data_IF_571221580707
#
_entry.id   IF_571221580707
#
_cell.length_a   1.000
_cell.length_b   1.000
_cell.length_c   1.000
_cell.angle_alpha   90.00
_cell.angle_beta   90.00
_cell.angle_gamma   90.00
#
_symmetry.space_group_name_H-M   'P 1'
#
loop_
_entity.id
_entity.type
_entity.pdbx_description
1 polymer ?
#
# COMPACT_ATOMS: atom_id res chain seq x y z
N UNK A 1 -46.45 11.89 18.66
CA UNK A 1 -45.27 11.16 18.61
C UNK A 1 -44.39 11.26 17.48
N UNK A 2 -43.09 11.64 17.41
CA UNK A 2 -42.25 11.97 16.57
C UNK A 2 -41.04 11.16 16.28
N UNK A 3 -41.73 10.11 15.14
CA UNK A 3 -40.66 8.86 14.80
C UNK A 3 -39.26 9.60 14.61
N UNK A 4 -38.18 9.89 14.95
CA UNK A 4 -37.06 9.59 14.59
C UNK A 4 -37.00 9.05 12.93
N UNK A 5 -36.22 9.53 11.83
CA UNK A 5 -35.91 8.21 10.63
C UNK A 5 -34.75 7.02 11.43
N UNK A 6 -34.78 6.39 10.71
CA UNK A 6 -32.95 5.02 11.15
C UNK A 6 -32.00 6.42 10.65
N UNK A 7 -31.32 6.25 11.01
CA UNK A 7 -29.71 6.55 10.53
C UNK A 7 -29.91 6.17 9.57
N UNK A 8 -29.16 7.29 8.80
CA UNK A 8 -28.50 6.78 7.22
C UNK A 8 -27.96 5.43 6.81
N UNK A 9 -27.85 4.12 6.40
CA UNK A 9 -26.56 3.28 6.31
C UNK A 9 -25.30 3.93 6.20
N UNK A 10 -24.15 3.38 6.90
CA UNK A 10 -22.93 3.96 6.81
C UNK A 10 -22.89 3.53 5.03
N UNK A 11 -22.93 4.76 4.79
CA UNK A 11 -22.44 4.63 3.25
C UNK A 11 -21.17 3.92 2.81
N UNK A 12 -21.37 2.66 2.15
CA UNK A 12 -21.01 1.38 1.93
C UNK A 12 -19.26 1.88 1.64
N UNK A 13 -18.37 1.47 2.46
CA UNK A 13 -16.95 1.99 2.45
C UNK A 13 -16.34 0.84 1.55
N UNK A 14 -17.37 -0.37 1.15
CA UNK A 14 -16.75 -1.57 -0.10
C UNK A 14 -17.40 -0.89 -1.40
N UNK A 15 -17.95 -0.24 -1.55
CA UNK A 15 -18.41 0.36 -3.03
C UNK A 15 -17.62 1.45 -3.23
N UNK A 16 -16.75 2.02 -2.48
CA UNK A 16 -15.78 3.26 -2.58
C UNK A 16 -14.47 2.83 -2.69
N UNK A 17 -14.05 1.56 -2.22
CA UNK A 17 -12.54 1.58 -2.03
C UNK A 17 -12.24 0.35 -2.55
N UNK A 18 -11.23 -0.35 -2.59
CA UNK A 18 -10.21 -1.43 -3.30
C UNK A 18 -9.18 -1.51 -2.73
N UNK A 19 -9.14 -2.55 -1.90
CA UNK A 19 -7.27 -3.05 -1.37
C UNK A 19 -6.67 -3.38 -2.73
N UNK A 20 -5.78 -3.07 -2.40
CA UNK A 20 -4.77 -3.83 -3.69
C UNK A 20 -3.42 -4.53 -2.46
N UNK A 21 -3.20 -5.85 -2.78
CA UNK A 21 -2.10 -5.94 -2.13
C UNK A 21 -1.57 -6.66 -3.09
N UNK A 22 -0.12 -6.23 -3.38
CA UNK A 22 0.93 -7.02 -4.48
C UNK A 22 1.98 -7.76 -3.19
N UNK A 23 2.78 -8.97 -3.93
CA UNK A 23 3.02 -10.19 -3.28
C UNK A 23 3.86 -10.53 -4.48
N UNK A 24 4.84 -10.85 -3.66
CA UNK A 24 6.47 -11.73 -4.76
C UNK A 24 7.16 -12.94 -3.84
N UNK A 25 8.00 -13.60 -4.38
CA UNK A 25 8.68 -14.77 -4.20
C UNK A 25 9.23 -13.94 -2.58
N UNK A 26 9.25 -14.94 -1.76
CA UNK A 26 9.88 -14.48 -0.22
C UNK A 26 10.57 -15.63 -0.07
N UNK A 27 11.83 -15.11 1.49
CA UNK A 27 12.07 -15.74 2.35
C UNK A 27 11.66 -17.47 2.78
N UNK A 28 10.41 -16.76 3.25
CA UNK A 28 9.53 -17.38 3.85
C UNK A 28 8.35 -18.19 2.91
N UNK A 29 8.57 -18.18 1.67
CA UNK A 29 7.49 -19.04 0.65
C UNK A 29 8.18 -20.61 1.18
N UNK A 30 7.29 -21.43 1.66
CA UNK A 30 5.44 -21.21 0.85
C UNK A 30 4.91 -21.27 2.03
N UNK A 31 4.87 -20.59 3.07
CA UNK A 31 4.90 -19.89 4.41
C UNK A 31 3.81 -18.70 4.08
N UNK A 32 2.43 -18.31 4.32
CA UNK A 32 1.94 -17.36 3.96
C UNK A 32 1.80 -16.09 5.23
N UNK A 33 2.65 -16.87 6.80
CA UNK A 33 2.53 -16.28 7.79
C UNK A 33 3.21 -14.58 7.87
N UNK A 34 4.06 -14.19 6.93
CA UNK A 34 3.82 -12.88 6.51
C UNK A 34 3.04 -12.23 6.36
N UNK A 35 1.83 -12.37 5.46
CA UNK A 35 0.98 -11.78 4.97
C UNK A 35 -0.54 -12.39 6.12
N UNK A 36 -0.29 -13.46 6.47
CA UNK A 36 -1.10 -13.65 7.63
C UNK A 36 -1.32 -12.58 8.88
N UNK A 37 -0.34 -11.97 9.09
CA UNK A 37 0.59 -11.33 10.26
C UNK A 37 -0.29 -9.77 9.81
N UNK A 38 -0.24 -9.48 8.14
CA UNK A 38 -0.21 -8.41 7.87
C UNK A 38 -1.86 -8.43 7.97
N UNK A 39 -3.05 -9.32 7.32
CA UNK A 39 -4.11 -9.78 7.37
C UNK A 39 -4.66 -9.49 9.38
N UNK A 40 -3.64 -9.83 10.18
CA UNK A 40 -4.47 -9.76 11.48
C UNK A 40 -4.13 -8.40 11.71
N UNK A 41 -3.45 -8.05 11.83
CA UNK A 41 -3.15 -6.53 11.69
C UNK A 41 -4.28 -5.67 11.12
N UNK A 42 -4.71 -5.86 9.92
CA UNK A 42 -5.71 -5.53 9.38
C UNK A 42 -7.53 -5.91 10.22
N UNK A 43 -7.41 -6.79 10.65
CA UNK A 43 -8.82 -7.05 11.50
C UNK A 43 -8.61 -6.41 12.87
N UNK A 44 -7.44 -6.29 13.23
CA UNK A 44 -7.26 -5.49 14.80
C UNK A 44 -7.67 -4.04 14.35
N UNK A 45 -7.60 -3.32 13.28
CA UNK A 45 -6.81 -1.65 13.33
C UNK A 45 -7.66 -1.26 12.53
N UNK A 46 -8.11 -2.17 11.39
CA UNK A 46 -8.88 -1.61 10.40
C UNK A 46 -9.90 -2.41 9.60
N UNK A 47 -11.14 -3.05 10.55
CA UNK A 47 -11.34 -4.57 10.19
C UNK A 47 -12.35 -3.88 8.70
N UNK A 48 -12.70 -2.94 8.46
CA UNK A 48 -13.59 -2.38 7.44
C UNK A 48 -12.89 -2.44 6.02
N UNK A 49 -11.55 -2.57 5.88
CA UNK A 49 -10.97 -2.79 4.76
C UNK A 49 -11.30 -4.51 4.28
N UNK A 50 -11.65 -4.95 5.22
CA UNK A 50 -11.40 -6.49 4.82
C UNK A 50 -13.16 -6.75 4.79
N UNK A 51 -14.27 -5.80 4.22
CA UNK A 51 -15.03 -5.93 3.75
C UNK A 51 -15.37 -5.04 2.21
N UNK A 52 -13.89 -4.73 1.99
CA UNK A 52 -14.04 -4.07 0.50
C UNK A 52 -14.04 -5.17 -0.53
N UNK A 53 -14.07 -4.76 -1.73
CA UNK A 53 -13.33 -5.45 -2.46
C UNK A 53 -11.83 -5.51 -2.58
N UNK A 54 -10.74 -6.79 -2.85
CA UNK A 54 -9.62 -6.83 -2.89
C UNK A 54 -8.77 -7.27 -3.99
N UNK A 55 -7.97 -6.74 -4.85
CA UNK A 55 -7.41 -7.50 -5.43
C UNK A 55 -5.96 -7.81 -5.26
N UNK A 56 -5.51 -8.98 -5.38
CA UNK A 56 -4.07 -9.46 -4.89
C UNK A 56 -3.33 -10.19 -6.28
N UNK A 57 -2.33 -9.46 -6.25
CA UNK A 57 -1.31 -9.11 -7.47
C UNK A 57 -0.24 -10.20 -6.99
N UNK A 58 0.23 -11.40 -7.64
CA UNK A 58 1.57 -12.13 -7.52
C UNK A 58 2.89 -11.61 -8.32
N UNK A 59 3.27 -10.76 -7.97
CA UNK A 59 4.43 -10.35 -9.10
C UNK A 59 5.52 -11.28 -8.81
N UNK A 60 5.51 -11.83 -10.47
CA UNK A 60 6.45 -12.92 -10.22
C UNK A 60 8.02 -13.02 -10.57
N UNK A 61 8.84 -13.81 -10.76
CA UNK A 61 10.32 -13.75 -10.67
C UNK A 61 11.02 -13.51 -12.07
N UNK A 62 11.89 -12.69 -12.39
CA UNK A 62 12.70 -13.00 -14.35
C UNK A 62 13.44 -14.28 -14.54
N UNK A 63 13.95 -14.49 -13.60
CA UNK A 63 14.82 -16.19 -14.15
C UNK A 63 15.30 -17.19 -12.64
N UNK A 64 15.18 -18.12 -12.89
CA UNK A 64 15.81 -18.86 -11.95
C UNK A 64 17.46 -19.12 -12.42
N UNK A 65 17.85 -19.18 -11.07
CA UNK A 65 19.33 -18.90 -10.90
C UNK A 65 20.11 -20.11 -9.84
N UNK A 66 21.13 -20.08 -9.92
CA UNK A 66 21.86 -20.93 -8.44
C UNK A 66 21.66 -20.69 -7.06
N UNK A 67 21.46 -19.11 -7.38
CA UNK A 67 21.44 -18.06 -5.87
C UNK A 67 20.38 -17.10 -6.25
N UNK A 68 19.25 -17.30 -4.78
CA UNK A 68 18.53 -16.14 -4.68
C UNK A 68 19.03 -14.80 -4.64
N UNK A 69 18.79 -13.84 -5.72
CA UNK A 69 18.63 -12.21 -5.31
C UNK A 69 17.31 -11.72 -5.67
N UNK A 70 16.19 -11.64 -4.95
CA UNK A 70 14.85 -11.75 -4.88
C UNK A 70 14.89 -9.75 -5.34
N UNK A 71 15.66 -9.34 -5.25
CA UNK A 71 15.71 -7.70 -5.59
C UNK A 71 15.89 -7.72 -7.04
N UNK A 72 16.80 -8.30 -7.89
CA UNK A 72 16.95 -8.78 -8.90
C UNK A 72 16.02 -9.68 -9.97
N UNK A 73 15.05 -10.22 -9.70
CA UNK A 73 14.44 -11.14 -10.27
C UNK A 73 14.76 -12.40 -10.21
N UNK A 74 15.89 -12.94 -9.59
CA UNK A 74 16.39 -14.23 -9.42
C UNK A 74 16.30 -15.00 -8.04
N UNK A 75 15.09 -15.97 -8.36
CA UNK A 75 15.32 -17.23 -8.02
C UNK A 75 15.93 -18.41 -7.58
N UNK A 76 15.84 -19.68 -6.28
CA UNK A 76 16.18 -20.86 -7.14
C UNK A 76 15.31 -21.66 -7.16
N UNK A 77 15.71 -23.12 -8.26
CA UNK A 77 14.83 -23.95 -8.76
C UNK A 77 13.77 -24.23 -7.47
N UNK A 78 14.45 -24.66 -6.63
CA UNK A 78 13.40 -24.85 -5.10
C UNK A 78 12.75 -23.59 -4.78
N UNK A 79 12.90 -22.35 -5.16
CA UNK A 79 12.55 -21.57 -4.67
C UNK A 79 11.05 -20.47 -5.43
N UNK A 80 11.39 -21.14 -7.02
CA UNK A 80 10.07 -21.24 -7.95
C UNK A 80 9.06 -22.26 -7.48
N UNK A 81 9.47 -23.16 -6.77
CA UNK A 81 8.63 -24.22 -6.52
C UNK A 81 7.72 -23.93 -4.81
N UNK A 82 8.69 -23.72 -4.18
CA UNK A 82 8.29 -23.18 -3.45
C UNK A 82 7.00 -21.74 -3.59
N UNK A 83 7.42 -20.87 -4.38
CA UNK A 83 6.48 -19.73 -5.05
C UNK A 83 5.09 -19.90 -5.01
N UNK A 84 5.18 -21.12 -6.12
CA UNK A 84 4.16 -22.06 -6.94
C UNK A 84 2.70 -22.47 -5.52
N UNK A 85 3.24 -23.34 -4.61
CA UNK A 85 2.57 -23.60 -3.10
C UNK A 85 2.42 -22.31 -2.64
N UNK A 86 3.29 -21.15 -2.50
CA UNK A 86 2.45 -20.04 -1.92
C UNK A 86 1.41 -19.48 -2.58
N UNK A 87 1.56 -18.87 -3.63
CA UNK A 87 0.56 -18.56 -4.46
C UNK A 87 -0.89 -19.45 -4.29
N UNK A 88 -1.08 -20.76 -4.09
CA UNK A 88 -2.08 -21.51 -3.50
C UNK A 88 -2.58 -21.33 -2.15
N UNK A 89 -1.67 -21.66 -1.32
CA UNK A 89 -1.64 -20.71 0.33
C UNK A 89 -2.16 -19.60 0.26
N UNK A 90 -1.79 -18.64 0.20
CA UNK A 90 -2.27 -17.01 -0.17
C UNK A 90 -3.95 -17.13 -0.78
N UNK A 91 -4.30 -18.30 -1.70
CA UNK A 91 -5.40 -17.62 -2.84
C UNK A 91 -6.38 -18.35 -1.49
N UNK A 92 -6.18 -19.24 -0.29
CA UNK A 92 -7.21 -20.25 0.46
C UNK A 92 -6.74 -19.03 1.59
N UNK A 93 -6.03 -18.67 2.24
CA UNK A 93 -6.04 -17.49 3.17
C UNK A 93 -7.03 -16.90 2.95
N UNK A 94 -6.71 -15.90 1.30
CA UNK A 94 -7.60 -14.14 1.29
C UNK A 94 -9.08 -15.19 0.93
N UNK A 95 -9.22 -16.21 -0.05
CA UNK A 95 -10.61 -16.67 0.15
C UNK A 95 -11.52 -16.85 1.31
N UNK A 96 -10.99 -17.45 2.30
CA UNK A 96 -11.03 -17.49 3.50
C UNK A 96 -11.61 -16.72 4.63
N UNK A 97 -10.51 -15.50 4.42
CA UNK A 97 -10.44 -14.14 5.15
C UNK A 97 -11.98 -13.63 4.49
N UNK A 98 -12.43 -13.85 3.30
CA UNK A 98 -13.60 -13.33 2.92
C UNK A 98 -14.57 -14.67 2.54
N UNK A 99 -14.76 -15.34 3.51
CA UNK A 99 -15.74 -15.66 3.60
C UNK A 99 -16.03 -17.07 2.57
N UNK A 100 -15.21 -17.05 1.68
CA UNK A 100 -15.49 -18.05 0.58
C UNK A 100 -14.67 -19.50 1.15
N UNK A 101 -15.35 -21.00 0.38
CA UNK A 101 -14.00 -22.08 0.53
C UNK A 101 -13.45 -21.89 -0.20
N UNK A 102 -11.89 -22.56 -0.24
CA UNK A 102 -10.95 -22.54 -0.77
C UNK A 102 -10.87 -23.18 -2.22
N UNK A 103 -11.86 -24.56 -2.67
CA UNK A 103 -12.11 -24.62 -3.62
C UNK A 103 -13.64 -23.82 -4.29
N UNK A 104 -13.80 -22.82 -4.14
CA UNK A 104 -14.69 -21.74 -4.87
C UNK A 104 -15.01 -21.60 -6.62
N UNK A 105 -15.57 -21.58 -7.64
CA UNK A 105 -14.97 -21.58 -8.95
C UNK A 105 -15.06 -19.77 -9.38
N UNK A 106 -13.87 -20.25 -9.53
CA UNK A 106 -13.25 -18.82 -9.79
C UNK A 106 -13.75 -18.65 -11.13
N UNK A 107 -14.15 -17.31 -11.77
CA UNK A 107 -14.18 -16.57 -13.23
C UNK A 107 -12.89 -16.07 -13.49
N UNK A 108 -12.24 -16.68 -14.33
CA UNK A 108 -10.84 -16.85 -15.40
C UNK A 108 -11.10 -15.94 -16.44
N UNK A 109 -10.34 -14.73 -16.53
CA UNK A 109 -9.67 -13.75 -17.78
C UNK A 109 -8.51 -13.53 -17.88
N UNK A 110 -8.51 -13.23 -19.40
CA UNK A 110 -6.60 -13.00 -19.62
C UNK A 110 -6.43 -11.18 -19.91
N UNK A 111 -5.72 -10.64 -19.67
CA UNK A 111 -5.54 -9.16 -19.92
C UNK A 111 -3.76 -8.38 -20.22
N UNK A 112 -3.57 -7.63 -20.54
CA UNK A 112 -2.03 -7.14 -20.59
C UNK A 112 -1.99 -5.95 -20.17
N UNK A 113 -0.94 -6.59 -19.07
CA UNK A 113 0.05 -5.49 -18.07
C UNK A 113 1.27 -4.88 -19.40
N UNK A 114 1.42 -3.65 -18.97
CA UNK A 114 2.30 -2.75 -19.93
C UNK A 114 3.51 -2.82 -18.98
N UNK A 115 4.15 -2.63 -19.69
CA UNK A 115 5.99 -2.91 -19.09
C UNK A 115 6.18 -1.23 -19.28
N UNK A 116 6.71 -0.76 -18.57
CA UNK A 116 7.98 0.32 -18.32
C UNK A 116 8.63 -0.06 -19.35
N UNK A 117 10.03 1.06 -19.49
CA UNK A 117 10.49 1.17 -20.77
C UNK A 117 12.06 -0.31 -20.42
N UNK A 118 11.81 -1.11 -20.89
CA UNK A 118 13.08 -2.14 -20.84
C UNK A 118 14.44 -2.35 -21.97
N UNK A 119 13.99 -1.23 -23.09
CA UNK A 119 15.01 -1.36 -23.85
C UNK A 119 15.12 -2.40 -25.07
N UNK A 120 14.87 -3.45 -24.93
CA UNK A 120 14.40 -4.44 -25.67
C UNK A 120 12.91 -5.43 -26.82
N UNK A 121 11.64 -4.66 -26.23
CA UNK A 121 10.59 -4.92 -26.93
C UNK A 121 9.68 -3.98 -27.31
N UNK A 122 8.89 -4.46 -28.39
CA UNK A 122 8.67 -3.59 -29.39
C UNK A 122 7.31 -3.14 -29.11
N UNK A 123 6.46 -3.68 -28.55
CA UNK A 123 5.37 -2.89 -27.27
C UNK A 123 5.24 -3.62 -25.95
N UNK A 124 6.25 -3.43 -25.32
CA UNK A 124 6.31 -3.98 -23.65
C UNK A 124 4.84 -3.87 -23.54
N UNK A 125 4.86 -5.29 -23.38
CA UNK A 125 3.41 -6.23 -22.68
C UNK A 125 3.82 -7.56 -22.45
N UNK A 126 3.07 -7.57 -21.51
CA UNK A 126 2.96 -9.48 -21.03
C UNK A 126 1.80 -9.16 -20.51
N UNK A 127 1.15 -10.80 -20.73
CA UNK A 127 -0.31 -11.16 -20.53
C UNK A 127 0.39 -10.97 -19.08
N UNK A 128 -1.48 -11.59 -18.86
CA UNK A 128 -1.86 -11.78 -17.03
C UNK A 128 -2.96 -12.45 -16.73
N UNK A 129 -3.61 -13.39 -15.62
CA UNK A 129 -4.45 -13.98 -15.99
C UNK A 129 -5.05 -13.42 -14.83
N UNK A 130 -6.36 -13.13 -14.78
CA UNK A 130 -7.17 -12.60 -13.35
C UNK A 130 -8.53 -13.97 -13.25
N UNK A 131 -8.36 -14.32 -11.96
CA UNK A 131 -9.31 -14.92 -11.30
C UNK A 131 -10.10 -14.65 -9.92
N UNK A 132 -11.32 -14.73 -10.41
CA UNK A 132 -12.37 -13.64 -9.61
C UNK A 132 -13.24 -14.23 -8.85
N UNK A 133 -14.12 -14.07 -7.82
CA UNK A 133 -15.01 -14.59 -7.52
C UNK A 133 -16.21 -14.11 -7.91
N UNK A 134 -17.40 -14.75 -8.16
CA UNK A 134 -18.64 -14.31 -8.98
C UNK A 134 -19.08 -13.36 -8.11
N UNK A 135 -19.17 -12.73 -7.23
CA UNK A 135 -19.41 -11.41 -6.24
C UNK A 135 -18.89 -10.63 -6.59
N UNK A 136 -17.23 -10.94 -7.37
CA UNK A 136 -16.40 -9.81 -7.05
C UNK A 136 -15.68 -9.55 -6.22
N UNK A 137 -15.97 -9.96 -5.02
CA UNK A 137 -14.89 -9.38 -4.17
C UNK A 137 -13.63 -9.75 -4.29
N UNK A 138 -13.07 -10.64 -4.53
CA UNK A 138 -11.98 -11.70 -4.12
C UNK A 138 -11.75 -11.48 -6.20
N UNK A 139 -9.81 -11.01 -6.32
CA UNK A 139 -9.52 -10.86 -7.73
C UNK A 139 -8.20 -11.51 -7.39
N UNK A 140 -7.54 -12.34 -7.47
CA UNK A 140 -5.91 -12.67 -7.87
C UNK A 140 -5.70 -12.52 -9.33
N UNK A 141 -4.28 -11.33 -9.87
CA UNK A 141 -3.39 -11.29 -11.00
C UNK A 141 -2.56 -11.95 -10.77
N UNK A 142 -2.54 -12.74 -12.06
CA UNK A 142 -0.65 -13.32 -11.85
C UNK A 142 -0.20 -12.68 -13.06
N UNK A 143 0.92 -12.17 -13.25
CA UNK A 143 1.68 -11.99 -14.64
C UNK A 143 2.31 -12.97 -14.82
N UNK A 144 2.03 -13.33 -16.83
CA UNK A 144 3.34 -13.76 -17.04
C UNK A 144 5.19 -14.02 -16.97
N UNK A 145 5.17 -12.54 -16.58
CA UNK A 145 6.27 -12.45 -15.87
C UNK A 145 6.46 -11.22 -14.97
N UNK A 146 7.61 -10.89 -14.45
CA UNK A 146 7.81 -10.05 -13.42
C UNK A 146 7.73 -8.40 -13.56
N UNK A 147 6.46 -7.73 -13.61
CA UNK A 147 6.66 -6.60 -13.00
C UNK A 147 7.23 -5.44 -12.69
N UNK A 148 7.30 -5.97 -11.28
CA UNK A 148 7.61 -5.31 -9.88
C UNK A 148 6.73 -4.62 -9.51
N UNK A 149 7.26 -3.92 -7.92
CA UNK A 149 5.61 -3.23 -7.54
C UNK A 149 5.01 -2.20 -8.06
N UNK A 150 6.15 -1.55 -8.36
CA UNK A 150 4.87 -0.19 -9.07
C UNK A 150 4.29 -0.52 -10.15
N UNK A 151 4.61 -1.73 -11.03
CA UNK A 151 3.78 -1.98 -12.48
C UNK A 151 2.97 -2.91 -12.01
N UNK A 152 3.13 -3.77 -10.77
CA UNK A 152 1.80 -4.40 -10.16
C UNK A 152 0.80 -4.16 -9.80
N UNK A 153 1.38 -2.39 -9.07
CA UNK A 153 0.19 -1.50 -8.44
C UNK A 153 -0.74 -1.05 -9.68
N UNK A 154 0.04 -0.55 -10.81
CA UNK A 154 -0.59 0.15 -11.72
C UNK A 154 -1.61 -0.76 -12.75
N UNK A 155 -1.13 -2.47 -12.21
CA UNK A 155 -2.07 -3.30 -12.85
C UNK A 155 -2.97 -3.69 -12.43
N UNK A 156 -3.12 -4.02 -10.96
CA UNK A 156 -4.55 -3.61 -10.21
C UNK A 156 -5.05 -2.40 -10.40
N UNK A 157 -4.72 -0.92 -10.62
CA UNK A 157 -5.36 0.18 -10.38
C UNK A 157 -6.27 0.00 -11.89
N UNK A 158 -6.09 -0.02 -12.80
CA UNK A 158 -6.42 -0.21 -14.20
C UNK A 158 -7.56 -1.50 -14.07
N UNK A 159 -7.61 -2.27 -13.47
CA UNK A 159 -9.01 -3.30 -13.15
C UNK A 159 -9.75 -3.23 -11.79
N UNK A 160 -9.44 -1.91 -11.14
CA UNK A 160 -10.30 -1.27 -10.16
C UNK A 160 -11.14 -0.64 -10.93
N UNK A 161 -12.46 -0.94 -10.11
CA UNK A 161 -13.63 0.14 -10.63
C UNK A 161 -13.91 0.85 -9.35
N UNK A 162 -13.28 1.06 -8.14
CA UNK A 162 -14.19 2.24 -7.00
C UNK A 162 -12.96 3.72 -7.54
N UNK A 163 -13.89 4.18 -7.19
CA UNK A 163 -12.98 5.54 -7.18
C UNK A 163 -12.26 5.74 -6.37
N UNK A 164 -11.51 4.65 -5.12
CA UNK A 164 -10.81 4.96 -4.39
C UNK A 164 -9.79 3.75 -4.19
N UNK A 165 -8.45 3.59 -4.04
CA UNK A 165 -7.77 2.47 -3.85
C UNK A 165 -7.36 2.44 -2.05
N UNK A 166 -6.87 1.84 -1.35
CA UNK A 166 -5.70 1.02 -0.60
C UNK A 166 -5.34 0.66 -0.95
N UNK A 167 -3.65 0.63 -1.03
CA UNK A 167 -2.44 0.35 -1.99
C UNK A 167 -1.52 -0.52 -0.39
N UNK A 168 -1.39 -1.85 -0.47
CA UNK A 168 -0.76 -2.52 0.74
C UNK A 168 0.31 -3.17 -0.09
N UNK A 169 1.67 -3.16 0.76
CA UNK A 169 2.47 -4.17 0.58
C UNK A 169 2.50 -5.20 1.21
N UNK A 170 2.65 -6.19 1.09
CA UNK A 170 2.61 -7.65 2.22
C UNK A 170 3.51 -7.67 2.97
N UNK A 171 4.44 -6.83 3.15
CA UNK A 171 5.10 -6.60 4.88
C UNK A 171 5.14 -5.62 5.55
N UNK A 172 3.87 -4.73 5.67
CA UNK A 172 3.61 -3.69 6.27
C UNK A 172 3.02 -4.26 7.39
N UNK A 173 2.67 -4.22 8.98
CA UNK A 173 1.76 -4.18 9.35
C UNK A 173 1.28 -2.70 9.90
N UNK A 174 -0.32 -2.91 10.41
CA UNK A 174 -0.82 -1.37 10.70
C UNK A 174 -0.74 -1.75 12.63
N UNK A 175 -0.37 -0.69 12.94
CA UNK A 175 -0.05 -1.15 14.67
C UNK A 175 -0.76 0.30 15.47
N UNK A 176 -1.88 0.86 14.70
CA UNK A 176 -2.68 2.30 15.37
C UNK A 176 -4.20 1.79 14.59
N UNK A 177 -5.32 2.14 15.20
CA UNK A 177 -6.55 2.09 14.46
C UNK A 177 -6.51 2.91 13.21
N UNK A 178 -7.40 2.76 12.03
CA UNK A 178 -7.19 3.68 11.31
C UNK A 178 -8.73 4.01 10.66
N UNK A 179 -8.96 5.18 10.66
CA UNK A 179 -10.20 5.48 10.26
C UNK A 179 -10.78 5.89 8.70
N UNK A 180 -11.06 5.01 8.27
CA UNK A 180 -11.03 4.49 7.17
C UNK A 180 -12.18 5.27 6.63
N UNK A 181 -13.36 5.36 7.13
CA UNK A 181 -14.54 5.71 6.65
C UNK A 181 -14.39 6.78 6.63
N UNK A 182 -14.01 8.16 7.58
CA UNK A 182 -13.93 9.29 8.09
C UNK A 182 -13.02 10.27 6.66
N UNK A 183 -12.14 8.98 6.85
CA UNK A 183 -10.46 9.31 6.13
C UNK A 183 -11.43 9.57 4.12
N UNK A 184 -12.15 8.51 3.92
CA UNK A 184 -12.79 8.65 2.53
C UNK A 184 -14.08 9.59 2.65
N UNK A 185 -14.73 10.15 3.65
CA UNK A 185 -15.57 11.23 3.64
C UNK A 185 -14.69 12.67 3.23
N UNK A 186 -13.63 12.88 3.76
CA UNK A 186 -12.79 13.77 3.93
C UNK A 186 -12.31 14.25 2.59
N UNK A 187 -11.77 12.83 1.70
CA UNK A 187 -11.40 12.98 -0.03
C UNK A 187 -12.31 12.91 -0.64
N UNK A 188 -13.94 12.99 -0.17
CA UNK A 188 -14.73 13.06 -1.46
C UNK A 188 -15.45 14.58 -1.39
N UNK A 189 -15.03 15.02 0.00
CA UNK A 189 -15.62 16.18 0.19
C UNK A 189 -14.88 17.50 -0.54
N UNK A 190 -13.54 16.83 -0.26
CA UNK A 190 -12.04 18.04 -0.91
C UNK A 190 -11.96 17.68 -2.10
N UNK A 191 -13.32 16.71 -3.43
CA UNK A 191 -12.33 16.20 -4.38
C UNK A 191 -12.24 17.45 -5.51
N UNK A 192 -12.96 18.30 -5.26
CA UNK A 192 -13.27 19.61 -5.99
C UNK A 192 -12.94 20.71 -5.31
N UNK A 193 -12.02 20.79 -4.59
CA UNK A 193 -10.74 22.04 -3.66
C UNK A 193 -9.98 22.14 -4.45
N UNK A 194 -9.77 23.47 -5.17
CA UNK A 194 -9.28 23.70 -6.02
C UNK A 194 -7.45 24.64 -5.02
N UNK A 195 -7.52 24.70 -3.85
CA UNK A 195 -6.37 24.96 -2.80
C UNK A 195 -5.90 23.95 -2.03
N UNK A 196 -6.48 22.91 -1.48
CA UNK A 196 -6.32 21.80 -0.43
C UNK A 196 -7.11 20.61 -1.18
N UNK A 197 -6.83 19.95 -2.05
CA UNK A 197 -7.68 19.35 -2.37
C UNK A 197 -7.16 17.60 -2.02
N UNK A 198 -7.70 16.38 -1.29
CA UNK A 198 -7.33 15.38 -0.17
C UNK A 198 -7.23 14.09 -1.72
N UNK A 199 -6.36 14.31 -2.49
CA UNK A 199 -6.13 12.98 -3.04
C UNK A 199 -5.46 11.91 -2.88
N UNK A 200 -4.62 11.82 -1.84
CA UNK A 200 -3.48 11.23 -1.43
C UNK A 200 -3.41 10.89 -0.05
N UNK A 201 -3.43 10.19 1.30
CA UNK A 201 -3.39 9.84 2.02
C UNK A 201 -2.24 8.67 2.98
N UNK A 202 -1.03 9.53 3.06
CA UNK A 202 -0.10 7.66 3.36
C UNK A 202 0.14 7.86 5.04
N UNK A 203 -0.29 6.41 5.56
CA UNK A 203 0.63 6.45 6.95
C UNK A 203 1.82 6.27 7.20
N UNK A 204 1.36 6.95 8.40
CA UNK A 204 3.34 7.20 9.40
C UNK A 204 3.95 5.86 9.48
N UNK A 205 4.86 5.96 8.98
CA UNK A 205 6.05 4.89 9.95
C UNK A 205 7.38 6.27 10.63
N UNK A 206 8.47 4.72 11.48
CA UNK A 206 8.82 5.42 11.92
C UNK A 206 10.12 7.00 12.12
N UNK A 207 9.97 6.60 10.72
CA UNK A 207 11.11 7.73 9.87
C UNK A 207 9.76 8.69 9.59
N UNK A 208 8.64 9.05 9.83
CA UNK A 208 7.82 9.54 9.62
C UNK A 208 7.02 10.40 10.57
N UNK A 209 7.26 10.28 11.78
CA UNK A 209 7.19 10.67 13.25
C UNK A 209 7.77 11.93 12.63
N UNK A 210 6.34 12.72 13.68
CA UNK A 210 6.51 14.43 13.90
C UNK A 210 7.21 14.93 12.32
N UNK A 211 6.52 14.50 10.94
CA UNK A 211 7.42 14.71 9.65
C UNK A 211 6.97 16.42 9.45
N UNK A 212 5.72 16.89 9.84
CA UNK A 212 5.79 18.65 9.42
C UNK A 212 7.01 19.55 10.23
N UNK A 213 7.55 18.68 11.02
CA UNK A 213 8.79 19.58 11.86
C UNK A 213 10.31 18.35 11.43
N UNK A 214 10.25 17.92 10.53
CA UNK A 214 11.25 17.45 10.07
C UNK A 214 12.13 18.56 8.67
N UNK A 215 13.37 18.18 8.95
CA UNK A 215 14.22 18.95 7.89
C UNK A 215 13.43 18.58 6.57
N UNK A 216 12.70 17.64 5.87
CA UNK A 216 11.96 17.66 4.45
C UNK A 216 10.95 18.46 4.37
N UNK A 217 9.88 18.94 5.30
CA UNK A 217 9.34 19.84 5.52
C UNK A 217 9.94 21.30 6.08
N UNK A 218 10.58 21.33 7.12
CA UNK A 218 10.72 22.70 7.77
C UNK A 218 11.94 23.47 7.23
N UNK A 219 12.75 22.90 6.01
CA UNK A 219 14.06 23.64 6.16
C UNK A 219 13.68 24.55 4.65
N UNK A 220 12.46 24.09 4.27
CA UNK A 220 12.18 24.83 2.60
C UNK A 220 11.45 26.10 3.41
N UNK A 221 11.26 27.35 3.16
CA UNK A 221 10.45 28.37 3.62
C UNK A 221 8.72 28.14 2.62
N UNK A 222 9.15 27.89 1.86
CA UNK A 222 7.93 27.41 1.20
C UNK A 222 7.01 26.20 1.32
N UNK A 223 7.94 25.14 1.85
CA UNK A 223 7.30 24.26 2.35
C UNK A 223 6.72 24.48 3.31
N UNK A 224 7.52 24.85 4.31
CA UNK A 224 6.85 25.13 5.87
C UNK A 224 5.61 26.21 5.97
N UNK A 225 5.78 26.97 4.76
CA UNK A 225 4.34 27.75 4.48
C UNK A 225 3.52 26.77 4.28
N UNK A 226 3.70 26.15 3.50
CA UNK A 226 2.55 25.40 3.12
C UNK A 226 2.33 24.41 4.23
N UNK A 227 2.97 23.44 4.72
CA UNK A 227 2.60 23.29 6.20
C UNK A 227 1.60 23.99 7.32
N UNK A 228 2.01 25.53 7.46
CA UNK A 228 1.51 26.18 8.03
C UNK A 228 0.17 26.18 7.80
N UNK A 229 -0.20 26.41 6.28
CA UNK A 229 -1.54 26.97 5.67
C UNK A 229 -2.33 25.79 5.47
N UNK A 230 -1.93 24.59 5.61
CA UNK A 230 -2.41 23.39 5.13
C UNK A 230 -2.84 22.39 6.24
N UNK A 231 -1.68 22.37 7.09
CA UNK A 231 -1.99 21.49 8.23
C UNK A 231 -3.12 21.68 9.35
N UNK A 232 -4.37 20.70 9.04
CA UNK A 232 -5.64 20.86 9.57
C UNK A 232 -6.23 19.78 10.14
N UNK A 233 -7.09 19.50 11.16
CA UNK A 233 -7.62 18.52 11.39
C UNK A 233 -9.41 18.97 10.77
N UNK A 234 -9.98 17.69 9.83
CA UNK A 234 -11.12 17.78 8.79
C UNK A 234 -11.77 16.81 9.81
N UNK A 235 -13.17 17.59 9.96
CA UNK A 235 -14.33 16.79 10.62
C UNK A 235 -15.46 16.50 9.12
N UNK A 236 -15.83 15.56 9.27
CA UNK A 236 -17.18 15.47 8.08
C UNK A 236 -18.44 15.68 8.93
N UNK A 237 -20.02 15.57 8.73
CA UNK A 237 -20.93 16.08 9.21
C UNK A 237 -21.67 14.55 9.67
N UNK A 238 -21.25 12.99 8.84
CA UNK A 238 -21.35 12.11 9.06
C UNK A 238 -20.74 11.09 10.31
N UNK A 239 -19.51 12.18 10.66
CA UNK A 239 -18.67 11.51 11.75
C UNK A 239 -18.41 13.33 12.71
N UNK A 240 -19.71 13.70 13.11
CA UNK A 240 -19.25 14.86 13.95
C UNK A 240 -18.41 14.97 14.89
N UNK A 241 -18.00 13.52 15.75
CA UNK A 241 -17.63 13.36 16.83
C UNK A 241 -16.07 12.56 16.38
N UNK A 242 -15.22 12.71 15.33
CA UNK A 242 -14.18 12.02 14.74
C UNK A 242 -13.74 13.33 13.88
N UNK A 243 -12.50 13.42 14.19
CA UNK A 243 -11.08 14.07 13.64
C UNK A 243 -10.62 13.57 13.02
N UNK A 244 -10.06 13.91 11.04
CA UNK A 244 -8.79 13.11 10.32
C UNK A 244 -8.08 14.14 10.40
N UNK A 245 -7.03 14.39 11.39
CA UNK A 245 -5.81 15.44 11.36
C UNK A 245 -4.85 14.83 9.87
N UNK A 246 -4.68 15.90 9.24
CA UNK A 246 -3.64 15.49 8.05
C UNK A 246 -2.79 16.57 8.35
N UNK A 247 -1.62 16.48 7.51
CA UNK A 247 -0.79 17.28 7.19
C UNK A 247 -0.07 16.75 5.86
N UNK A 248 0.05 18.36 4.42
CA UNK A 248 0.55 17.98 3.74
C UNK A 248 2.17 17.33 3.79
N UNK A 249 1.93 16.85 2.81
CA UNK A 249 3.76 15.52 2.57
C UNK A 249 4.11 16.10 1.32
N UNK A 250 5.21 16.22 1.41
CA UNK A 250 6.53 16.30 0.05
C UNK A 250 7.02 15.44 -0.43
N UNK A 251 6.48 14.15 -1.10
CA UNK A 251 6.67 13.03 -1.47
C UNK A 251 6.00 12.04 -1.58
N UNK A 252 5.94 11.14 -2.61
CA UNK A 252 4.98 10.22 -3.23
C UNK A 252 5.44 8.30 -2.28
N UNK A 253 4.35 8.35 -1.36
CA UNK A 253 5.33 7.22 -0.61
C UNK A 253 5.11 5.75 -1.33
N UNK A 254 5.02 4.48 -1.19
CA UNK A 254 4.65 3.23 -1.65
C UNK A 254 4.08 2.08 -0.06
N UNK A 255 4.37 2.92 0.83
CA UNK A 255 4.05 2.67 1.93
C UNK A 255 2.55 2.28 2.48
N UNK A 256 1.68 1.77 2.95
CA UNK A 256 0.40 1.74 2.77
C UNK A 256 -0.36 3.15 3.18
N UNK A 257 -1.26 3.41 1.78
CA UNK A 257 -1.72 4.65 1.55
C UNK A 257 -3.33 4.15 0.89
N UNK A 258 -3.88 5.04 0.93
CA UNK A 258 -5.76 5.45 0.35
C UNK A 258 -5.08 6.59 -0.73
N UNK A 259 -6.00 6.37 -1.78
CA UNK A 259 -5.79 6.84 -2.77
C UNK A 259 -6.84 6.90 -3.49
N UNK A 260 -7.36 8.15 -4.36
CA UNK A 260 -8.29 8.48 -5.54
C UNK A 260 -7.85 7.82 -6.56
N UNK A 261 -8.40 6.95 -7.05
CA UNK A 261 -8.06 5.58 -8.43
C UNK A 261 -7.14 6.55 -9.69
N UNK A 262 -8.53 7.50 -9.83
CA UNK A 262 -7.61 8.40 -11.15
C UNK A 262 -6.76 9.27 -11.06
N UNK A 263 -6.69 9.88 -9.32
CA UNK A 263 -5.48 10.76 -9.70
C UNK A 263 -3.88 9.92 -9.46
N UNK A 264 -4.28 8.77 -9.03
CA UNK A 264 -2.77 7.93 -8.87
C UNK A 264 -2.74 7.58 -10.34
N UNK A 265 -3.45 6.97 -11.01
CA UNK A 265 -3.20 6.68 -12.86
C UNK A 265 -2.59 8.08 -13.49
N UNK A 266 -3.53 9.24 -13.25
CA UNK A 266 -3.18 10.09 -13.80
C UNK A 266 -1.22 11.31 -13.14
N UNK A 267 -1.10 10.68 -11.84
CA UNK A 267 0.18 11.43 -11.19
C UNK A 267 1.62 10.01 -11.58
N UNK A 268 0.85 9.15 -11.03
CA UNK A 268 2.05 8.09 -11.02
C UNK A 268 2.24 7.62 -11.81
N UNK A 269 0.78 7.11 -12.87
CA UNK A 269 1.15 6.51 -14.76
C UNK A 269 0.51 7.47 -15.91
N UNK A 270 1.01 8.48 -15.92
CA UNK A 270 0.96 9.42 -16.84
C UNK A 270 1.08 8.74 -18.46
N UNK A 271 1.44 8.24 -18.46
CA UNK A 271 2.36 7.03 -19.66
C UNK A 271 2.79 6.04 -19.16
N UNK A 272 2.80 5.40 -20.08
CA UNK A 272 3.61 3.80 -19.84
C UNK A 272 5.07 3.43 -19.72
N UNK A 273 5.73 4.75 -20.23
CA UNK A 273 7.17 5.23 -19.59
C UNK A 273 7.28 5.91 -18.24
N UNK A 274 5.76 6.21 -17.00
CA UNK A 274 6.56 6.94 -15.95
C UNK A 274 7.45 6.16 -14.90
N UNK A 275 7.18 4.77 -15.11
CA UNK A 275 8.01 3.85 -13.98
C UNK A 275 8.60 2.29 -15.04
N UNK A 276 10.01 2.47 -14.53
CA UNK A 276 10.97 2.01 -15.49
C UNK A 276 10.37 0.01 -14.53
N UNK A 277 10.31 -1.10 -15.16
CA UNK A 277 10.13 -2.49 -14.68
C UNK A 277 11.36 -2.70 -13.30
N UNK A 278 10.55 -3.14 -12.56
CA UNK A 278 11.21 -3.32 -11.33
C UNK A 278 11.52 -2.13 -10.40
N UNK A 279 11.24 -0.89 -10.78
CA UNK A 279 11.41 0.61 -10.02
C UNK A 279 10.02 0.46 -9.06
N UNK A 280 10.57 0.73 -7.59
CA UNK A 280 9.62 0.98 -6.58
C UNK A 280 8.65 2.89 -7.17
N UNK A 281 7.63 2.94 -7.02
CA UNK A 281 6.97 4.13 -7.05
C UNK A 281 7.57 5.19 -6.36
N UNK A 282 7.98 4.75 -5.46
CA UNK A 282 8.78 6.15 -4.46
C UNK A 282 10.10 6.26 -4.35
N UNK A 283 10.85 5.73 -5.23
CA UNK A 283 12.41 5.63 -6.11
C UNK A 283 12.00 6.69 -7.22
N UNK A 284 11.36 6.70 -8.12
CA UNK A 284 10.78 7.45 -9.15
C UNK A 284 9.96 8.53 -9.11
N UNK A 285 8.95 8.33 -8.67
CA UNK A 285 7.49 9.12 -8.74
C UNK A 285 7.97 9.72 -7.49
N UNK A 286 8.28 9.50 -6.49
CA UNK A 286 8.38 10.23 -5.05
C UNK A 286 9.41 11.21 -5.02
N UNK A 287 10.17 11.34 -5.62
CA UNK A 287 11.80 12.05 -6.12
C UNK A 287 11.04 12.68 -7.18
N UNK A 288 10.25 12.38 -7.83
CA UNK A 288 9.91 13.92 -8.91
C UNK A 288 8.58 14.30 -8.06
N UNK A 289 7.70 14.03 -7.47
CA UNK A 289 6.84 14.53 -6.75
C UNK A 289 7.66 15.42 -5.75
N UNK A 290 8.43 15.43 -4.88
CA UNK A 290 8.97 15.93 -4.13
C UNK A 290 10.28 17.69 -4.98
N UNK A 291 10.82 16.70 -5.96
CA UNK A 291 11.28 18.04 -7.08
C UNK A 291 10.21 19.45 -7.32
N UNK A 292 9.17 18.88 -7.85
CA UNK A 292 8.42 20.08 -8.52
C UNK A 292 8.11 20.53 -7.13
N UNK A 293 7.07 19.91 -5.70
CA UNK A 293 6.97 20.08 -5.08
C UNK A 293 7.86 21.30 -4.51
N UNK A 294 8.94 21.18 -4.36
CA UNK A 294 10.47 22.28 -3.53
C UNK A 294 10.13 23.24 -4.80
N UNK A 295 10.76 23.02 -5.85
CA UNK A 295 11.70 24.00 -6.76
C UNK A 295 10.44 24.38 -8.02
N UNK A 296 9.24 24.15 -7.87
CA UNK A 296 7.92 24.63 -8.75
C UNK A 296 6.65 25.10 -8.37
N UNK A 297 7.11 24.65 -6.55
CA UNK A 297 5.25 24.83 -5.90
C UNK A 297 3.84 24.33 -6.68
N UNK A 298 4.42 22.66 -7.20
CA UNK A 298 3.17 22.08 -7.47
C UNK A 298 2.51 21.31 -6.63
N UNK A 299 2.09 21.54 -4.89
CA UNK A 299 1.69 20.56 -3.91
C UNK A 299 0.60 20.19 -4.22
N UNK A 300 -0.48 21.10 -4.61
CA UNK A 300 -2.14 21.01 -5.65
C UNK A 300 -1.67 19.90 -6.31
N UNK A 301 -0.99 19.66 -7.55
CA UNK A 301 -0.86 18.96 -8.64
C UNK A 301 -0.85 17.27 -8.18
N UNK A 302 0.25 17.54 -6.71
CA UNK A 302 0.18 16.19 -6.11
C UNK A 302 -0.71 15.59 -5.31
N UNK A 303 -1.05 16.49 -4.23
CA UNK A 303 -2.14 16.30 -3.31
C UNK A 303 -2.04 15.63 -2.68
N UNK A 304 -0.52 15.42 -2.11
CA UNK A 304 -0.02 14.18 -0.76
C UNK A 304 -0.21 14.25 0.56
N UNK A 305 -1.08 13.94 1.63
CA UNK A 305 -1.17 14.06 2.45
C UNK A 305 -0.43 13.26 3.64
N UNK A 306 -0.24 13.27 4.55
CA UNK A 306 0.03 12.09 5.83
C UNK A 306 -0.86 12.10 6.60
N UNK A 307 -1.54 10.96 7.06
CA UNK A 307 -1.75 10.95 8.12
C UNK A 307 -1.51 11.27 9.50
N UNK A 308 -1.78 12.27 10.48
CA UNK A 308 -1.23 12.85 11.33
C UNK A 308 -1.51 13.17 12.78
N UNK A 309 -2.04 12.18 13.03
CA UNK A 309 -2.87 11.68 14.58
C UNK A 309 -1.71 12.32 15.38
N UNK A 310 -1.99 12.77 17.04
CA UNK A 310 -1.02 12.87 17.72
C UNK A 310 -0.02 13.70 17.44
N UNK A 311 -0.35 15.17 16.56
CA UNK A 311 0.87 15.89 16.27
C UNK A 311 2.48 14.83 15.53
N UNK A 312 1.51 14.34 14.69
CA UNK A 312 2.62 12.93 14.25
C UNK A 312 3.28 12.07 14.70
N UNK A 313 3.19 11.98 16.28
CA UNK A 313 3.65 11.23 17.12
C UNK A 313 2.99 9.68 16.77
N UNK A 314 2.26 9.33 16.79
CA UNK A 314 1.69 7.83 16.61
C UNK A 314 2.09 7.44 15.35
N UNK A 315 2.71 6.23 15.66
CA UNK A 315 2.88 5.26 14.84
C UNK A 315 1.83 4.99 14.34
N UNK A 316 1.61 4.44 12.85
CA UNK A 316 0.68 3.83 12.41
C UNK A 316 1.09 2.32 11.74
N UNK A 317 2.33 2.58 11.02
CA UNK A 317 2.63 1.29 10.42
C UNK A 317 4.02 0.72 10.78
N UNK A 318 4.43 -0.02 10.81
CA UNK A 318 5.50 -1.47 11.15
C UNK A 318 6.26 -1.85 10.12
N UNK A 319 7.28 -2.12 9.47
CA UNK A 319 7.73 -3.00 8.82
C UNK A 319 8.20 -4.18 8.94
N UNK A 320 7.94 -5.18 8.51
CA UNK A 320 8.37 -6.54 8.88
C UNK A 320 9.94 -7.50 8.05
N UNK A 321 10.23 -6.38 6.90
CA UNK A 321 11.35 -6.97 5.95
C UNK A 321 11.37 -7.97 5.70
N UNK A 322 10.18 -8.18 4.61
CA UNK A 322 9.55 -9.32 4.11
C UNK A 322 10.66 -10.14 3.37
N UNK A 323 11.90 -9.32 2.76
CA UNK A 323 13.30 -10.10 1.83
C UNK A 323 14.05 -10.78 2.66
N UNK A 324 14.15 -10.45 4.46
CA UNK A 324 14.64 -10.96 5.34
C UNK A 324 13.59 -11.72 5.86
N UNK A 325 12.83 -11.90 6.50
CA UNK A 325 11.43 -12.49 7.18
C UNK A 325 11.75 -13.96 6.72
N UNK A 326 11.98 -15.14 8.09
CA UNK A 326 12.03 -16.18 7.72
C UNK A 326 10.94 -16.97 8.90
N UNK A 327 9.63 -16.03 9.36
CA UNK A 327 8.79 -16.35 10.14
C UNK A 327 8.73 -15.92 11.69
N UNK A 328 7.86 -15.58 12.61
CA UNK A 328 8.06 -15.31 13.93
C UNK A 328 8.84 -15.90 14.66
N UNK A 329 9.06 -17.01 14.95
CA UNK A 329 10.13 -17.83 15.44
C UNK A 329 11.96 -17.46 15.18
N UNK A 330 11.75 -17.27 14.08
CA UNK A 330 13.33 -16.78 13.56
C UNK A 330 13.60 -15.28 13.82
N UNK A 331 12.49 -14.58 14.16
CA UNK A 331 12.67 -13.15 14.22
C UNK A 331 12.77 -12.80 15.92
N UNK A 332 11.91 -13.91 16.87
CA UNK A 332 12.41 -13.88 18.10
C UNK A 332 13.55 -14.09 18.68
N UNK A 333 14.36 -15.41 17.91
CA UNK A 333 15.67 -15.50 17.87
C UNK A 333 16.52 -14.43 17.30
N UNK A 334 15.90 -14.17 16.27
CA UNK A 334 17.10 -12.33 16.46
C UNK A 334 17.27 -11.50 16.90
N UNK A 335 15.81 -11.14 17.30
CA UNK A 335 15.48 -10.13 18.16
C UNK A 335 15.95 -10.12 19.59
N UNK A 336 15.94 -11.51 20.28
CA UNK A 336 16.61 -11.93 21.71
C UNK A 336 18.19 -11.68 21.69
N UNK A 337 18.82 -12.18 20.52
CA UNK A 337 20.18 -11.86 19.92
C UNK A 337 20.61 -10.62 19.77
N UNK A 338 19.88 -9.90 19.47
CA UNK A 338 20.42 -8.14 19.12
C UNK A 338 20.02 -7.55 20.29
N UNK A 339 18.99 -7.94 21.34
CA UNK A 339 18.54 -7.45 22.61
C UNK A 339 20.10 -7.99 23.26
N UNK A 340 20.53 -9.21 23.37
CA UNK A 340 21.89 -9.52 23.77
C UNK A 340 23.06 -8.91 23.50
N UNK A 341 22.95 -8.58 22.20
CA UNK A 341 24.30 -7.74 21.52
C UNK A 341 24.18 -6.43 22.26
N UNK A 342 23.11 -5.45 22.39
CA UNK A 342 22.75 -4.40 22.71
C UNK A 342 22.81 -4.09 24.56
N UNK A 343 22.25 -5.04 25.14
CA UNK A 343 23.17 -5.51 26.52
C UNK A 343 24.32 -5.36 26.61
N UNK A 344 25.20 -6.11 26.03
CA UNK A 344 26.73 -6.00 25.99
C UNK A 344 27.54 -5.24 25.88
N UNK A 345 27.06 -4.07 25.16
CA UNK A 345 27.51 -2.64 24.69
C UNK A 345 27.08 -1.64 25.42
N UNK A 346 25.97 -2.04 26.30
CA UNK A 346 25.74 -1.14 27.82
C UNK A 346 26.90 -1.35 28.61
N UNK A 347 27.12 -2.70 29.23
CA UNK A 347 27.69 -3.07 30.55
C UNK A 347 29.10 -2.70 29.73
N UNK A 348 29.49 -2.63 28.43
CA UNK A 348 30.92 -2.30 28.48
C UNK A 348 31.25 -0.81 28.41
N UNK A 349 30.81 -0.08 28.89
CA UNK A 349 30.85 1.58 28.94
C UNK A 349 30.52 1.65 30.18
N UNK A 350 31.13 0.85 31.35
CA UNK A 350 30.90 1.50 32.78
C UNK A 350 32.47 1.01 33.24
#
# INVERSE_FOLDING_TARGET
MSSTPPPAPLASIYADLTLIITTSPTPSAPSTELLDTVFQSVRQHCADLLSCRIIVVFDTYDRIGPVSRLKKGVVTEEGAHQYDVYKKNVKTLILEAYGHSSDVELAQEQGEAEYGFDGRAALNLTSFIVNSTKDDKVAFVEPAERLGFGLAVRTALRITTTPYVWVHQHDWTLVADIPIAPMLDVMKTTDEDEEAPVKYICLASVRMLEYANSAHAHDYPALRALTKKLKRDFTHPSHPDFTVPLTPMFFWHDKPHIASTKHYLSRVFPTRLAIPKGAFIEDVIGQRARTQMKEQSMWVKWACWLYYPDEGKQLCLKHLDGRRWRGVEAEKVQGARWREIRGVKEDKQE
#
